data_IF_295974591587
#
_entry.id   IF_295974591587
#
_cell.length_a   1.000
_cell.length_b   1.000
_cell.length_c   1.000
_cell.angle_alpha   90.00
_cell.angle_beta   90.00
_cell.angle_gamma   90.00
#
_symmetry.space_group_name_H-M   'P 1'
#
loop_
_entity.id
_entity.type
_entity.pdbx_description
1 polymer ?
#
# COMPACT_ATOMS: atom_id res chain seq x y z
N UNK A 1 -15.85 47.70 -3.75
CA UNK A 1 -16.99 47.48 -3.41
C UNK A 1 -17.47 45.89 -3.67
N UNK A 2 -17.68 44.70 -3.16
CA UNK A 2 -18.17 43.49 -3.51
C UNK A 2 -19.51 43.67 -3.56
N UNK A 3 -20.34 43.06 -4.76
CA UNK A 3 -21.69 43.11 -5.10
C UNK A 3 -22.04 41.44 -4.19
N UNK A 4 -23.15 41.62 -3.65
CA UNK A 4 -23.61 40.49 -3.00
C UNK A 4 -24.23 39.30 -3.57
N UNK A 5 -24.00 37.94 -3.57
CA UNK A 5 -24.56 37.16 -4.96
C UNK A 5 -25.50 36.59 -3.99
N UNK A 6 -26.52 37.13 -4.94
CA UNK A 6 -28.32 36.62 -4.23
C UNK A 6 -28.57 34.76 -4.85
N UNK A 7 -28.45 34.52 -3.87
CA UNK A 7 -28.83 32.86 -4.28
C UNK A 7 -30.80 32.34 -3.64
N UNK A 8 -30.70 31.79 -4.97
CA UNK A 8 -32.82 31.75 -4.34
C UNK A 8 -32.73 30.69 -3.50
N UNK A 9 -33.48 30.70 -2.73
CA UNK A 9 -34.09 29.83 -1.36
C UNK A 9 -32.83 30.00 -0.70
N UNK A 10 -32.19 30.55 0.08
CA UNK A 10 -31.38 31.04 1.55
C UNK A 10 -30.59 29.57 1.37
N UNK A 11 -30.02 28.50 0.24
CA UNK A 11 -29.40 27.38 0.24
C UNK A 11 -27.49 28.26 1.15
N UNK A 12 -27.31 27.92 2.10
CA UNK A 12 -26.10 28.51 2.20
C UNK A 12 -25.16 27.12 1.52
N UNK A 13 -24.30 27.31 0.75
CA UNK A 13 -23.06 26.42 0.36
C UNK A 13 -22.96 25.53 1.63
N UNK A 14 -23.22 23.91 1.07
CA UNK A 14 -22.24 23.28 2.12
C UNK A 14 -20.79 23.40 2.18
N UNK A 15 -20.47 24.20 3.41
CA UNK A 15 -18.91 24.52 3.96
C UNK A 15 -18.61 22.68 4.83
N UNK A 16 -18.05 21.93 3.90
CA UNK A 16 -17.35 20.86 4.22
C UNK A 16 -16.65 21.35 5.81
N UNK A 17 -16.09 23.11 5.90
CA UNK A 17 -15.88 23.08 7.44
C UNK A 17 -16.38 23.56 8.40
N UNK A 18 -17.70 23.79 8.09
CA UNK A 18 -19.27 23.47 9.35
C UNK A 18 -19.44 22.00 9.41
N UNK A 19 -19.18 20.90 8.80
CA UNK A 19 -19.10 19.68 9.23
C UNK A 19 -18.28 19.14 9.64
N UNK A 20 -16.77 19.55 9.62
CA UNK A 20 -16.13 19.65 10.07
C UNK A 20 -15.87 19.68 11.78
N UNK A 21 -16.69 20.95 11.77
CA UNK A 21 -16.19 21.56 13.16
C UNK A 21 -17.85 20.90 13.69
N UNK A 22 -18.79 20.38 13.13
CA UNK A 22 -19.91 19.15 14.08
C UNK A 22 -19.03 18.15 14.31
N UNK A 23 -18.73 17.23 13.41
CA UNK A 23 -17.39 16.00 13.65
C UNK A 23 -16.89 16.05 14.87
N UNK A 24 -15.98 17.26 15.22
CA UNK A 24 -15.33 18.02 16.12
C UNK A 24 -16.35 17.68 17.54
N UNK A 25 -16.93 18.71 17.48
CA UNK A 25 -17.99 18.66 18.24
C UNK A 25 -18.87 17.66 19.08
N UNK A 26 -18.74 16.44 18.06
CA UNK A 26 -19.61 15.43 18.04
C UNK A 26 -18.37 14.13 19.49
N UNK A 27 -17.36 14.17 19.32
CA UNK A 27 -16.50 13.61 20.08
C UNK A 27 -15.68 12.75 18.77
N UNK A 28 -15.89 12.97 17.67
CA UNK A 28 -15.52 11.93 16.85
C UNK A 28 -13.83 12.68 15.99
N UNK A 29 -12.84 12.31 16.47
CA UNK A 29 -11.57 12.88 16.34
C UNK A 29 -12.07 13.33 14.28
N UNK A 30 -12.12 14.69 13.61
CA UNK A 30 -11.91 15.16 12.81
C UNK A 30 -10.55 15.58 12.35
N UNK A 31 -9.44 14.75 12.25
CA UNK A 31 -8.35 14.23 11.52
C UNK A 31 -8.57 14.29 10.11
N UNK A 32 -8.10 15.41 9.43
CA UNK A 32 -8.46 15.46 7.80
C UNK A 32 -7.07 14.76 7.57
N UNK A 33 -7.64 13.43 7.14
CA UNK A 33 -6.90 12.25 6.36
C UNK A 33 -6.82 12.12 5.24
N UNK A 34 -5.73 13.65 4.58
CA UNK A 34 -5.19 14.50 3.74
C UNK A 34 -3.91 14.14 3.97
N UNK A 35 -2.90 13.67 2.97
CA UNK A 35 -1.97 13.41 2.23
C UNK A 35 -0.66 12.85 2.72
N UNK A 36 -0.34 13.08 4.37
CA UNK A 36 0.39 12.61 5.02
C UNK A 36 0.43 11.26 5.95
N UNK A 37 -1.11 10.94 6.52
CA UNK A 37 -1.00 9.36 6.70
C UNK A 37 -0.55 8.33 6.00
N UNK A 38 -0.08 8.58 4.73
CA UNK A 38 0.05 7.62 3.30
C UNK A 38 -1.11 6.57 3.02
N UNK A 39 -2.14 6.60 3.87
CA UNK A 39 -3.57 6.21 3.59
C UNK A 39 -4.40 6.51 2.34
N UNK A 40 -4.79 5.96 1.51
CA UNK A 40 -5.11 6.11 0.19
C UNK A 40 -7.01 6.30 0.05
N UNK A 41 -7.59 6.05 1.25
CA UNK A 41 -9.08 5.39 1.34
C UNK A 41 -9.49 5.42 3.03
N UNK A 42 -10.58 5.56 3.05
CA UNK A 42 -11.35 5.77 4.36
C UNK A 42 -11.17 4.06 5.03
N UNK A 43 -11.10 3.09 4.28
CA UNK A 43 -11.11 2.07 4.49
C UNK A 43 -9.92 1.52 5.01
N UNK A 44 -8.69 2.35 4.34
CA UNK A 44 -7.47 1.40 4.58
C UNK A 44 -6.47 2.03 5.98
N UNK A 45 -7.59 3.31 6.54
CA UNK A 45 -7.34 4.13 7.49
C UNK A 45 -8.08 3.19 8.85
N UNK A 46 -9.48 2.82 8.46
CA UNK A 46 -9.99 1.78 9.55
C UNK A 46 -9.28 0.57 10.01
N UNK A 47 -8.54 -0.45 9.11
CA UNK A 47 -7.81 -1.54 8.96
C UNK A 47 -6.26 -1.09 9.64
N UNK A 48 -6.05 0.24 9.70
CA UNK A 48 -4.54 0.48 10.29
C UNK A 48 -5.20 0.56 11.84
N UNK A 49 -6.21 1.49 11.68
CA UNK A 49 -6.47 1.72 13.41
C UNK A 49 -6.75 0.27 14.00
N UNK A 50 -7.75 -1.44 13.29
CA UNK A 50 -7.31 -2.47 14.00
C UNK A 50 -6.16 -3.13 13.71
N UNK A 51 -4.86 -2.69 13.35
CA UNK A 51 -3.76 -3.02 13.61
C UNK A 51 -2.63 -2.30 14.42
N UNK A 52 -3.23 -1.38 14.78
CA UNK A 52 -2.71 -0.02 15.84
C UNK A 52 -1.51 -0.95 16.37
N UNK A 53 0.08 0.14 15.93
CA UNK A 53 1.18 0.26 16.52
C UNK A 53 2.35 -0.46 15.11
N UNK A 54 2.11 -0.82 13.99
CA UNK A 54 3.14 -1.46 13.21
C UNK A 54 3.63 -0.42 12.64
N UNK A 55 3.47 0.83 12.55
CA UNK A 55 4.15 2.01 11.59
C UNK A 55 5.09 2.31 12.02
N UNK A 56 5.76 2.38 13.54
CA UNK A 56 6.95 2.92 13.85
C UNK A 56 8.29 2.17 13.13
N UNK A 57 7.81 1.13 13.24
CA UNK A 57 9.09 -0.05 12.51
C UNK A 57 9.53 -0.43 10.93
N UNK A 58 8.65 0.17 10.22
CA UNK A 58 9.40 -0.10 8.70
C UNK A 58 9.65 1.36 8.11
N UNK A 59 10.49 1.29 7.43
CA UNK A 59 11.19 2.27 6.61
C UNK A 59 10.19 3.23 5.90
N UNK A 60 9.86 4.44 6.05
CA UNK A 60 9.20 5.80 4.98
C UNK A 60 8.90 5.27 3.42
N UNK A 61 10.66 4.89 3.43
CA UNK A 61 10.96 4.32 1.81
C UNK A 61 10.02 3.07 1.48
N UNK A 62 10.12 1.97 2.19
CA UNK A 62 9.39 1.18 1.65
C UNK A 62 7.95 0.78 1.93
N UNK A 63 7.13 1.58 2.39
CA UNK A 63 5.67 2.48 2.37
C UNK A 63 5.49 2.96 1.52
N UNK A 64 6.31 3.64 0.95
CA UNK A 64 6.31 4.68 -0.14
C UNK A 64 6.20 3.52 -1.45
N UNK A 65 7.03 2.56 -1.47
CA UNK A 65 7.46 1.27 -2.66
C UNK A 65 6.15 0.61 -2.70
N UNK A 66 5.49 -0.03 -1.68
CA UNK A 66 4.38 -0.77 -1.57
C UNK A 66 3.17 0.08 -2.27
N UNK A 67 2.78 1.46 -1.91
CA UNK A 67 2.37 2.38 -2.83
C UNK A 67 2.28 2.61 -4.14
N UNK A 68 3.47 2.33 -3.98
CA UNK A 68 3.71 2.46 -5.80
C UNK A 68 2.83 0.90 -6.55
N UNK A 69 3.02 -0.27 -5.85
CA UNK A 69 2.93 -1.30 -6.54
C UNK A 69 1.30 -1.41 -6.73
N UNK A 70 0.94 -0.63 -5.28
CA UNK A 70 -1.12 -0.78 -5.75
C UNK A 70 -1.44 0.03 -6.58
N UNK A 71 -0.52 0.57 -7.68
CA UNK A 71 -1.06 1.79 -8.70
C UNK A 71 -1.58 0.92 -10.09
N UNK A 72 -2.59 1.21 -10.63
CA UNK A 72 -3.17 0.71 -11.85
C UNK A 72 -2.12 0.22 -13.00
N UNK A 73 -1.02 1.51 -13.38
CA UNK A 73 -0.17 1.87 -14.39
C UNK A 73 0.81 0.41 -14.18
N UNK A 74 1.42 0.07 -15.27
CA UNK A 74 2.45 -1.15 -15.41
C UNK A 74 3.76 -0.92 -15.04
N UNK A 75 4.24 0.35 -15.87
CA UNK A 75 5.38 0.82 -15.51
C UNK A 75 6.00 1.55 -14.12
N UNK A 76 4.83 1.92 -13.51
CA UNK A 76 5.15 2.55 -11.88
C UNK A 76 5.22 1.09 -11.16
N UNK A 77 4.55 0.11 -11.36
CA UNK A 77 4.87 -1.48 -10.80
C UNK A 77 5.97 -1.57 -10.77
N UNK A 78 6.43 -2.03 -12.15
CA UNK A 78 7.61 -2.43 -12.51
C UNK A 78 9.23 -1.73 -11.76
N UNK A 79 8.58 -0.43 -11.81
CA UNK A 79 10.00 0.62 -11.02
C UNK A 79 9.45 0.58 -10.27
N UNK A 80 8.65 0.51 -9.62
CA UNK A 80 8.83 0.32 -7.36
C UNK A 80 8.87 -1.64 -7.21
N UNK A 81 8.83 -2.66 -8.07
CA UNK A 81 9.57 -3.44 -7.97
C UNK A 81 11.20 -4.09 -7.91
N UNK A 82 11.69 -2.81 -9.27
CA UNK A 82 12.96 -2.90 -9.30
C UNK A 82 13.82 -2.16 -7.71
N UNK A 83 12.96 -1.14 -7.59
CA UNK A 83 12.95 -0.28 -6.35
C UNK A 83 13.23 -0.80 -4.70
N UNK A 84 12.30 -2.23 -5.26
CA UNK A 84 12.01 -3.18 -3.86
C UNK A 84 12.73 -3.99 -3.77
N UNK A 85 13.40 -4.72 -4.73
CA UNK A 85 14.69 -5.01 -4.76
C UNK A 85 15.96 -5.08 -4.66
N UNK A 86 16.28 -3.36 -4.83
CA UNK A 86 16.92 -2.35 -4.58
C UNK A 86 17.53 -2.03 -2.82
N UNK A 87 16.47 -1.71 -2.44
CA UNK A 87 15.83 -1.38 -0.97
C UNK A 87 16.58 -2.81 -0.02
N UNK A 88 15.76 -3.85 -0.51
CA UNK A 88 15.87 -5.31 0.10
C UNK A 88 17.71 -5.48 -0.02
N UNK A 89 18.30 -5.08 -1.03
CA UNK A 89 19.37 -5.36 -1.11
C UNK A 89 20.84 -5.00 0.03
N UNK A 90 20.31 -3.92 0.73
CA UNK A 90 20.85 -3.38 1.68
C UNK A 90 20.27 -3.33 3.09
N UNK A 91 19.81 -4.30 3.30
CA UNK A 91 18.63 -4.15 4.53
C UNK A 91 19.06 -5.48 5.45
N UNK A 92 18.48 -5.44 6.69
CA UNK A 92 19.11 -6.54 7.38
C UNK A 92 17.70 -7.32 7.24
N UNK A 93 17.98 -8.80 7.54
CA UNK A 93 17.27 -9.87 7.73
C UNK A 93 15.85 -9.99 8.15
N UNK A 94 15.55 -9.44 9.50
CA UNK A 94 14.52 -8.86 10.10
C UNK A 94 13.83 -8.18 9.19
N UNK A 95 14.08 -7.01 8.79
CA UNK A 95 13.46 -6.16 7.59
C UNK A 95 12.81 -6.54 6.55
N UNK A 96 13.75 -7.74 6.23
CA UNK A 96 13.35 -8.37 4.83
C UNK A 96 12.47 -9.61 4.97
N UNK A 97 12.19 -9.86 6.53
CA UNK A 97 11.29 -10.46 6.63
C UNK A 97 9.32 -9.89 6.74
N UNK A 98 9.75 -8.43 7.95
CA UNK A 98 8.51 -7.53 7.76
C UNK A 98 7.99 -7.43 6.14
N UNK A 99 8.73 -7.24 4.87
CA UNK A 99 8.96 -6.86 4.10
C UNK A 99 8.29 -8.32 3.25
N UNK A 100 8.58 -9.40 3.17
CA UNK A 100 7.66 -10.15 3.09
C UNK A 100 6.18 -10.70 3.14
N UNK A 101 6.05 -10.54 4.36
CA UNK A 101 5.10 -10.33 4.75
C UNK A 101 3.34 -9.43 3.72
N UNK A 102 4.25 -8.27 4.25
CA UNK A 102 3.29 -7.07 3.24
C UNK A 102 3.48 -7.42 1.92
N UNK A 103 4.30 -8.09 1.32
CA UNK A 103 4.61 -8.36 -0.13
C UNK A 103 3.73 -9.80 -0.86
N UNK A 104 3.30 -10.03 0.54
CA UNK A 104 2.45 -11.77 -0.21
C UNK A 104 0.78 -11.30 -0.61
N UNK A 105 0.71 -9.64 0.51
CA UNK A 105 -0.90 -9.58 -0.09
C UNK A 105 -0.73 -8.78 -1.30
N UNK A 106 0.13 -8.39 -1.83
CA UNK A 106 0.80 -8.08 -3.47
C UNK A 106 0.50 -8.80 -4.10
N UNK A 107 1.50 -10.50 -3.75
CA UNK A 107 1.93 -11.07 -4.66
C UNK A 107 0.66 -11.94 -5.53
N UNK A 108 -0.54 -11.90 -5.24
CA UNK A 108 -1.43 -12.60 -6.13
C UNK A 108 -2.01 -11.55 -7.65
N UNK A 109 -1.79 -10.33 -7.31
CA UNK A 109 -1.98 -9.32 -8.20
C UNK A 109 -0.94 -9.13 -9.33
N UNK A 110 0.19 -9.13 -8.59
CA UNK A 110 1.70 -9.28 -9.37
C UNK A 110 2.10 -10.00 -10.50
N UNK A 111 1.60 -11.53 -9.54
CA UNK A 111 2.22 -12.20 -10.82
C UNK A 111 0.89 -12.78 -12.07
N UNK A 112 -0.11 -12.30 -11.36
CA UNK A 112 -1.24 -12.39 -12.47
C UNK A 112 -1.52 -10.88 -13.81
N UNK A 113 -0.73 -10.10 -13.42
CA UNK A 113 -0.30 -8.95 -14.25
C UNK A 113 -0.14 -8.99 -15.25
N UNK A 114 -1.52 -8.01 -16.42
CA UNK A 114 -1.27 -7.99 -18.00
C UNK A 114 0.15 -8.00 -18.36
N UNK A 115 1.50 -7.14 -17.73
CA UNK A 115 2.77 -6.98 -18.28
C UNK A 115 2.68 -8.29 -18.00
N UNK A 116 3.88 -8.66 -18.78
CA UNK A 116 5.12 -10.05 -18.71
C UNK A 116 6.62 -9.90 -17.62
N UNK A 117 6.89 -8.62 -18.09
CA UNK A 117 7.90 -7.50 -17.31
C UNK A 117 7.29 -7.50 -15.35
N UNK A 118 5.84 -7.24 -15.34
CA UNK A 118 5.93 -7.19 -13.94
C UNK A 118 5.69 -8.44 -13.26
N UNK A 119 5.23 -9.52 -13.80
CA UNK A 119 4.78 -10.88 -13.54
C UNK A 119 6.70 -11.42 -13.26
N UNK A 120 7.12 -11.43 -14.29
CA UNK A 120 8.92 -11.45 -13.93
C UNK A 120 9.98 -11.12 -13.17
N UNK A 121 9.51 -9.37 -12.95
CA UNK A 121 10.03 -9.22 -11.24
C UNK A 121 9.25 -9.82 -10.24
N UNK A 122 8.11 -9.65 -10.43
CA UNK A 122 7.18 -9.96 -8.73
C UNK A 122 8.07 -11.65 -8.38
N UNK A 123 8.34 -12.36 -9.91
CA UNK A 123 8.81 -14.19 -9.62
C UNK A 123 10.25 -13.62 -8.96
N UNK A 124 10.91 -12.84 -9.91
CA UNK A 124 12.42 -12.38 -9.12
C UNK A 124 12.31 -12.05 -7.74
N UNK A 125 11.46 -11.21 -7.10
CA UNK A 125 11.39 -10.72 -6.12
C UNK A 125 11.08 -11.60 -4.73
N UNK A 126 9.87 -12.40 -5.22
CA UNK A 126 9.61 -13.48 -4.49
C UNK A 126 10.68 -13.97 -4.22
N UNK A 127 11.69 -15.20 -5.34
CA UNK A 127 12.85 -15.72 -5.39
C UNK A 127 14.10 -14.83 -4.02
N UNK A 128 14.35 -13.56 -4.38
CA UNK A 128 15.05 -13.10 -3.46
C UNK A 128 14.75 -13.22 -1.87
N UNK A 129 13.41 -13.07 -1.22
CA UNK A 129 12.92 -13.23 -0.59
C UNK A 129 13.45 -14.39 0.55
N UNK A 130 13.12 -15.82 -0.82
CA UNK A 130 13.33 -16.54 -0.09
C UNK A 130 14.52 -17.16 -0.20
N UNK A 131 15.83 -17.07 -1.20
CA UNK A 131 16.87 -16.56 -1.04
C UNK A 131 17.41 -16.34 0.01
N UNK A 132 17.10 -15.00 0.66
CA UNK A 132 17.81 -14.10 2.09
C UNK A 132 16.90 -15.12 2.70
N UNK A 133 16.15 -15.09 3.33
CA UNK A 133 15.54 -16.05 4.53
C UNK A 133 15.50 -17.07 4.67
N UNK A 134 15.38 -18.36 3.44
CA UNK A 134 16.10 -19.21 3.85
C UNK A 134 14.63 -20.12 4.15
N UNK A 135 15.48 -20.61 5.68
CA UNK A 135 14.57 -21.21 7.04
C UNK A 135 13.16 -20.26 7.70
N UNK A 136 13.90 -19.10 7.56
CA UNK A 136 12.64 -17.90 8.25
C UNK A 136 11.48 -17.84 7.11
N UNK A 137 11.45 -17.76 5.95
CA UNK A 137 10.43 -17.70 4.97
C UNK A 137 9.86 -19.17 5.24
N UNK A 138 9.73 -20.52 6.29
CA UNK A 138 9.08 -21.33 6.03
C UNK A 138 7.64 -21.66 5.97
N UNK A 139 7.49 -20.62 7.06
CA UNK A 139 5.85 -20.51 7.20
C UNK A 139 5.02 -19.69 5.96
N UNK A 140 5.75 -18.81 5.60
CA UNK A 140 5.29 -18.11 3.79
C UNK A 140 5.46 -18.96 2.46
N UNK A 141 6.25 -19.94 3.17
CA UNK A 141 6.60 -20.30 1.35
C UNK A 141 5.71 -21.33 0.88
N UNK A 142 4.61 -21.77 1.61
CA UNK A 142 3.38 -22.30 0.73
C UNK A 142 2.42 -21.53 0.03
N UNK A 143 2.13 -20.34 0.41
CA UNK A 143 1.86 -18.65 0.10
C UNK A 143 2.33 -18.74 -1.42
N UNK A 144 3.91 -18.66 -1.47
CA UNK A 144 4.73 -18.38 -2.18
C UNK A 144 4.58 -19.45 -3.54
N UNK A 145 4.69 -20.66 -3.30
CA UNK A 145 5.05 -21.95 -3.59
C UNK A 145 3.55 -21.56 -4.41
N UNK A 146 2.29 -21.79 -4.08
CA UNK A 146 1.39 -21.47 -5.22
C UNK A 146 1.43 -20.49 -6.45
N UNK A 147 1.74 -19.71 -5.90
CA UNK A 147 1.85 -18.23 -7.11
C UNK A 147 2.92 -18.57 -8.00
N UNK A 148 4.09 -19.63 -7.93
CA UNK A 148 4.96 -19.96 -8.73
C UNK A 148 4.60 -20.97 -9.46
N UNK A 149 3.50 -21.71 -9.00
CA UNK A 149 3.17 -23.39 -9.48
C UNK A 149 1.64 -22.63 -10.50
N UNK A 150 1.23 -21.67 -10.69
CA UNK A 150 -0.06 -21.18 -11.17
C UNK A 150 0.79 -20.03 -12.34
N UNK A 151 1.61 -19.50 -11.69
CA UNK A 151 2.64 -19.07 -13.14
C UNK A 151 2.78 -19.85 -14.07
N UNK A 152 3.37 -21.07 -13.61
CA UNK A 152 4.14 -22.12 -14.41
C UNK A 152 3.40 -22.80 -15.35
N UNK A 153 1.80 -22.80 -15.00
CA UNK A 153 0.51 -23.11 -15.90
C UNK A 153 0.19 -21.97 -17.06
N UNK A 154 0.16 -20.67 -16.99
CA UNK A 154 0.02 -19.84 -17.72
C UNK A 154 1.21 -19.18 -18.79
N UNK A 155 2.08 -19.87 -18.79
CA UNK A 155 3.22 -20.16 -20.21
C UNK A 155 3.36 -21.04 -20.76
#
# INVERSE_FOLDING_TARGET
MSKPQRRKGNVHSASSAHAAALLEKSGHPVGFAVFDSGFSNVFEAAAAEETGSVRDEIDSEVVIIFRKLSKKNPQTREKALRELLDFLSEKHIEVVAICLDHYLTFMGKLTLDGSPTVRSLSLRTASYFISTLKKAAQKQLKAVSFFFQVMASLV
#
